data_IF_188443179414
#
_entry.id   IF_188443179414
#
_cell.length_a   1.000
_cell.length_b   1.000
_cell.length_c   1.000
_cell.angle_alpha   90.00
_cell.angle_beta   90.00
_cell.angle_gamma   90.00
#
_symmetry.space_group_name_H-M   'P 1'
#
loop_
_entity.id
_entity.type
_entity.pdbx_description
1 polymer ?
#
# COMPACT_ATOMS: atom_id res chain seq x y z
N UNK A 1 -2.69 -14.68 15.69
CA UNK A 1 -2.60 -13.09 15.29
C UNK A 1 -2.52 -13.03 16.97
N UNK A 2 -2.54 -13.82 18.13
CA UNK A 2 -2.06 -13.79 19.53
C UNK A 2 -2.57 -12.39 20.26
N UNK A 3 -3.70 -11.74 19.55
CA UNK A 3 -4.30 -10.14 19.45
C UNK A 3 -6.03 -10.10 19.57
N UNK A 4 -6.73 -9.37 19.65
CA UNK A 4 -7.69 -9.28 19.79
C UNK A 4 -8.05 -7.62 20.07
N UNK A 5 -7.03 -7.07 19.87
CA UNK A 5 -6.98 -5.58 19.48
C UNK A 5 -6.99 -4.98 18.47
N UNK A 6 -7.99 -3.49 17.90
CA UNK A 6 -7.67 -4.11 16.22
C UNK A 6 -6.29 -3.21 15.93
N UNK A 7 -5.98 -1.86 16.70
CA UNK A 7 -4.64 -1.21 16.54
C UNK A 7 -3.37 -2.23 16.76
N UNK A 8 -3.38 -3.14 17.20
CA UNK A 8 -2.26 -4.04 17.56
C UNK A 8 -2.50 -5.01 16.66
N UNK A 9 -3.29 -5.71 15.91
CA UNK A 9 -3.43 -6.57 14.77
C UNK A 9 -3.01 -5.78 13.44
N UNK A 10 -3.58 -5.04 13.48
CA UNK A 10 -3.43 -3.67 12.32
C UNK A 10 -2.09 -3.47 12.14
N UNK A 11 -1.04 -2.45 13.46
CA UNK A 11 0.41 -2.42 13.64
C UNK A 11 1.31 -3.71 13.42
N UNK A 12 0.04 -4.81 13.95
CA UNK A 12 1.46 -6.07 13.94
C UNK A 12 1.87 -6.18 12.37
N UNK A 13 0.58 -6.42 11.80
CA UNK A 13 0.74 -7.49 10.31
C UNK A 13 1.39 -5.97 9.37
N UNK A 14 1.24 -4.66 9.54
CA UNK A 14 1.88 -3.69 8.53
C UNK A 14 3.69 -3.32 9.15
N UNK A 15 4.14 -3.70 10.42
CA UNK A 15 5.58 -3.66 10.58
C UNK A 15 5.73 -5.38 10.78
N UNK A 16 5.40 -5.93 11.14
CA UNK A 16 5.68 -7.41 11.01
C UNK A 16 6.52 -7.70 12.07
N UNK A 17 6.59 -6.72 13.07
CA UNK A 17 6.61 -7.07 14.62
C UNK A 17 5.60 -6.50 15.27
N UNK A 18 5.56 -7.68 16.84
CA UNK A 18 4.47 -7.32 17.81
C UNK A 18 4.80 -6.17 18.31
N UNK A 19 3.96 -5.04 18.48
CA UNK A 19 3.21 -3.52 18.90
C UNK A 19 3.79 -4.13 20.45
N UNK A 20 4.24 -2.56 20.85
CA UNK A 20 4.33 -2.56 22.49
C UNK A 20 3.32 -1.80 22.78
N UNK A 21 2.62 -2.65 23.50
CA UNK A 21 0.87 -2.06 23.80
C UNK A 21 0.39 -1.46 22.90
N UNK A 22 -0.04 -1.01 22.67
CA UNK A 22 -1.08 0.12 21.22
C UNK A 22 0.32 0.54 20.34
N UNK A 23 1.72 0.69 20.36
CA UNK A 23 2.57 1.85 19.89
C UNK A 23 3.06 0.31 19.21
N UNK A 24 3.08 1.20 17.86
CA UNK A 24 3.95 0.10 16.78
C UNK A 24 5.25 0.34 16.81
N UNK A 25 6.05 -1.29 16.69
CA UNK A 25 7.21 -1.80 16.32
C UNK A 25 8.32 -1.52 14.94
N UNK A 26 9.02 -0.48 15.23
CA UNK A 26 9.88 -0.27 13.86
C UNK A 26 9.35 0.34 12.69
N UNK A 27 9.67 0.63 11.62
CA UNK A 27 9.02 0.86 10.25
C UNK A 27 7.99 -0.53 9.59
N UNK A 28 6.68 0.42 9.17
CA UNK A 28 5.66 -0.53 8.13
C UNK A 28 6.78 -0.94 7.00
N UNK A 29 6.65 -1.93 6.75
CA UNK A 29 7.09 -2.91 5.74
C UNK A 29 6.86 -2.48 4.55
N UNK A 30 5.51 -1.88 3.95
CA UNK A 30 5.64 -0.69 2.98
C UNK A 30 6.91 0.90 3.11
N UNK A 31 7.28 1.22 4.03
CA UNK A 31 8.58 2.17 4.10
C UNK A 31 9.73 1.22 4.05
N UNK A 32 9.89 0.23 4.24
CA UNK A 32 11.22 -0.78 4.13
C UNK A 32 11.48 -0.79 2.86
N UNK A 33 10.02 -1.53 2.08
CA UNK A 33 9.65 -1.22 0.81
C UNK A 33 10.90 -0.27 -0.14
N UNK A 34 9.79 1.13 0.16
CA UNK A 34 10.31 2.44 0.05
C UNK A 34 11.68 2.80 -0.16
N UNK A 35 12.45 2.41 1.30
CA UNK A 35 13.75 2.80 1.41
C UNK A 35 14.81 1.81 0.74
N UNK A 36 14.57 0.40 0.50
CA UNK A 36 15.50 -0.08 -0.48
C UNK A 36 15.04 -0.48 -2.50
N UNK A 37 13.60 -0.41 -2.42
CA UNK A 37 13.37 0.13 -3.78
C UNK A 37 13.21 1.28 -4.59
N UNK A 38 14.53 1.29 -5.20
CA UNK A 38 14.42 2.40 -6.34
C UNK A 38 13.80 4.03 -5.61
N UNK A 39 14.48 4.74 -5.26
CA UNK A 39 14.39 5.49 -3.98
C UNK A 39 13.99 7.16 -4.59
N UNK A 40 13.53 7.28 -6.76
CA UNK A 40 13.89 7.87 -6.88
C UNK A 40 12.43 8.55 -7.83
N UNK A 41 11.47 7.70 -7.60
CA UNK A 41 10.22 7.47 -7.57
C UNK A 41 9.55 8.81 -6.96
N UNK A 42 8.78 9.72 -7.54
CA UNK A 42 8.65 10.96 -7.62
C UNK A 42 7.63 11.29 -5.64
N UNK A 43 6.60 10.12 -5.51
CA UNK A 43 5.98 9.34 -4.46
C UNK A 43 6.58 8.18 -4.12
N UNK A 44 7.50 7.56 -3.35
CA UNK A 44 8.14 6.32 -3.14
C UNK A 44 7.07 5.27 -2.29
N UNK A 45 6.58 5.74 -1.63
CA UNK A 45 5.42 5.73 -0.50
C UNK A 45 3.81 6.51 -0.65
N UNK A 46 3.00 5.40 -1.28
CA UNK A 46 1.76 6.61 -1.43
C UNK A 46 0.91 5.46 0.18
N UNK A 47 -0.02 6.45 0.95
CA UNK A 47 -1.11 5.58 1.91
C UNK A 47 -2.06 6.24 1.88
N UNK A 48 -3.54 5.58 1.76
CA UNK A 48 -4.47 6.23 1.59
C UNK A 48 -5.45 5.08 2.77
N UNK A 49 -5.52 5.04 3.89
CA UNK A 49 -6.76 4.90 5.22
C UNK A 49 -5.54 4.00 5.78
N UNK A 50 -4.25 3.61 5.60
CA UNK A 50 -3.42 2.53 6.59
C UNK A 50 -2.82 3.62 6.98
N UNK A 51 -2.35 3.06 7.95
CA UNK A 51 -0.93 3.94 9.15
C UNK A 51 0.54 3.54 8.27
N UNK A 52 1.04 4.41 8.69
CA UNK A 52 2.51 4.13 8.53
C UNK A 52 3.60 4.28 8.81
N UNK A 53 4.54 4.01 9.47
CA UNK A 53 5.69 4.08 10.34
C UNK A 53 6.98 4.01 9.54
N UNK A 54 8.32 5.34 10.03
CA UNK A 54 9.31 5.23 9.66
C UNK A 54 10.16 5.74 10.84
N UNK A 55 10.65 4.68 11.34
CA UNK A 55 11.88 4.80 12.48
C UNK A 55 13.24 4.77 12.09
N UNK A 56 13.35 3.69 10.88
CA UNK A 56 14.94 3.47 10.57
C UNK A 56 14.99 3.40 9.53
N UNK A 57 14.38 3.75 8.36
CA UNK A 57 14.83 4.35 7.19
C UNK A 57 14.56 6.02 6.26
N UNK A 58 15.28 5.69 5.42
CA UNK A 58 15.47 7.18 4.75
C UNK A 58 14.33 8.38 4.99
N UNK A 59 14.30 9.71 5.63
CA UNK A 59 12.68 10.21 5.21
C UNK A 59 12.14 10.50 3.89
N UNK A 60 12.60 9.76 2.64
CA UNK A 60 12.02 9.91 1.43
C UNK A 60 11.30 8.61 1.59
N UNK A 61 11.55 7.70 2.28
CA UNK A 61 10.30 6.34 2.02
C UNK A 61 9.20 6.38 3.16
N UNK A 62 8.99 7.28 4.04
CA UNK A 62 7.74 8.10 5.16
C UNK A 62 6.43 7.63 3.65
N UNK A 63 5.76 7.41 4.13
CA UNK A 63 3.82 7.57 3.54
C UNK A 63 3.89 8.61 3.05
N UNK A 64 3.84 8.98 1.96
CA UNK A 64 3.06 10.31 2.39
C UNK A 64 1.09 9.69 1.90
N UNK A 65 0.30 10.49 3.27
CA UNK A 65 -0.63 10.01 3.20
C UNK A 65 -2.03 10.63 2.33
N UNK A 66 -2.91 10.30 1.80
CA UNK A 66 -3.73 11.28 0.74
C UNK A 66 -5.11 11.02 1.85
N UNK A 67 -6.03 11.97 2.09
CA UNK A 67 -7.21 11.91 2.18
C UNK A 67 -8.07 11.58 1.76
N UNK A 68 -8.06 11.55 0.54
CA UNK A 68 -9.03 11.41 -0.72
C UNK A 68 -8.27 10.83 -2.00
N UNK A 69 -9.03 10.02 -2.54
CA UNK A 69 -8.72 9.25 -4.07
C UNK A 69 -8.42 10.01 -5.13
N UNK A 70 -8.77 11.64 -5.66
CA UNK A 70 -8.80 12.53 -5.77
C UNK A 70 -7.76 13.25 -5.26
N UNK A 71 -7.11 13.43 -4.37
CA UNK A 71 -6.39 14.38 -4.11
C UNK A 71 -5.31 14.58 -4.44
N UNK A 72 -5.17 13.23 -5.49
CA UNK A 72 -3.58 13.08 -5.73
C UNK A 72 -2.99 14.04 -6.63
N UNK A 73 -4.65 14.34 -7.23
CA UNK A 73 -4.52 15.44 -8.75
C UNK A 73 -4.02 16.49 -8.00
N UNK A 74 -4.41 17.38 -7.14
CA UNK A 74 -3.75 18.60 -6.53
C UNK A 74 -2.28 18.62 -5.95
N UNK A 75 -1.90 17.84 -5.15
CA UNK A 75 -0.94 17.29 -5.10
C UNK A 75 0.14 17.68 -6.09
N UNK A 76 -0.19 16.71 -7.25
CA UNK A 76 1.15 16.77 -7.95
C UNK A 76 0.56 17.67 -9.32
N UNK A 77 -0.35 18.93 -9.21
CA UNK A 77 -0.85 19.80 -9.91
C UNK A 77 0.08 21.00 -9.52
N UNK A 78 0.81 21.71 -10.49
CA UNK A 78 1.67 22.98 -10.18
C UNK A 78 0.43 23.71 -10.26
N UNK A 79 0.46 24.26 -8.50
CA UNK A 79 -0.46 25.00 -7.82
C UNK A 79 0.75 26.43 -7.82
N UNK A 80 0.81 27.60 -8.06
CA UNK A 80 1.25 28.54 -7.91
C UNK A 80 0.95 29.87 -7.22
N UNK A 81 -0.20 29.34 -6.85
CA UNK A 81 -1.10 30.49 -5.96
C UNK A 81 -1.16 31.63 -6.41
N UNK A 82 -1.67 31.30 -7.92
CA UNK A 82 -1.93 32.34 -8.71
C UNK A 82 -3.52 32.62 -8.97
N UNK A 83 -4.01 33.85 -8.44
CA UNK A 83 -5.61 33.40 -9.00
C UNK A 83 -6.17 32.94 -10.28
N UNK A 84 -7.13 32.68 -10.43
CA UNK A 84 -8.07 32.37 -11.51
C UNK A 84 -7.72 33.84 -12.31
N UNK A 85 -7.46 34.00 -13.85
CA UNK A 85 -7.50 35.06 -14.66
C UNK A 85 -5.82 35.73 -14.37
N UNK A 86 -4.87 35.53 -14.02
CA UNK A 86 -3.89 35.62 -13.88
C UNK A 86 -3.39 36.04 -15.56
N UNK A 87 -2.92 36.93 -15.97
CA UNK A 87 -2.69 36.74 -17.81
C UNK A 87 -1.13 35.72 -17.69
N UNK A 88 -1.20 35.13 -18.98
CA UNK A 88 -0.04 34.48 -19.31
C UNK A 88 1.39 35.34 -19.21
N UNK A 89 1.23 36.58 -20.05
CA UNK A 89 2.60 36.90 -19.47
C UNK A 89 3.11 36.97 -18.18
N UNK A 90 2.45 37.46 -17.30
CA UNK A 90 2.62 37.47 -15.91
C UNK A 90 2.79 36.52 -14.97
N UNK A 91 2.28 35.22 -15.25
CA UNK A 91 2.42 33.62 -15.32
C UNK A 91 3.99 33.14 -15.86
N UNK A 92 4.37 34.02 -16.82
CA UNK A 92 5.40 34.02 -17.85
C UNK A 92 6.87 34.46 -17.19
N UNK A 93 6.70 35.96 -16.39
CA UNK A 93 7.32 36.44 -15.75
C UNK A 93 7.58 35.96 -14.04
N UNK A 94 6.69 35.50 -13.50
CA UNK A 94 6.69 34.65 -12.54
C UNK A 94 7.40 33.50 -12.48
N UNK A 95 7.26 32.68 -13.37
CA UNK A 95 8.08 31.71 -13.50
C UNK A 95 9.38 32.17 -13.94
N UNK A 96 9.95 32.86 -15.03
CA UNK A 96 11.11 33.19 -14.39
C UNK A 96 11.86 34.06 -13.38
N UNK A 97 10.98 34.82 -13.02
CA UNK A 97 11.69 35.56 -10.99
C UNK A 97 12.18 34.59 -10.63
N UNK A 98 10.97 33.62 -10.31
CA UNK A 98 11.12 32.12 -9.65
C UNK A 98 12.17 31.37 -10.12
N UNK A 99 12.61 31.38 -11.86
CA UNK A 99 13.96 30.74 -12.16
C UNK A 99 14.97 31.78 -11.38
N UNK A 100 15.05 32.44 -11.31
CA UNK A 100 16.58 33.34 -11.88
C UNK A 100 16.40 33.42 -9.78
N UNK A 101 16.09 33.28 -8.78
CA UNK A 101 15.90 32.88 -7.39
C UNK A 101 16.24 31.22 -6.98
N UNK A 102 16.82 30.42 -8.22
CA UNK A 102 17.46 29.63 -8.31
C UNK A 102 18.66 29.05 -7.81
N UNK A 103 19.69 29.83 -8.37
CA UNK A 103 20.92 30.00 -8.66
C UNK A 103 21.91 30.14 -7.50
N UNK A 104 21.78 29.73 -6.43
CA UNK A 104 22.16 29.73 -4.75
C UNK A 104 23.63 28.75 -4.92
N UNK A 105 23.81 28.64 -6.40
CA UNK A 105 25.03 27.28 -6.57
C UNK A 105 26.16 27.87 -6.43
N UNK A 106 26.38 29.04 -6.57
CA UNK A 106 27.91 29.80 -6.11
C UNK A 106 28.17 30.63 -4.74
N UNK A 107 27.40 30.22 -3.80
CA UNK A 107 28.02 31.02 -2.48
C UNK A 107 28.56 30.22 -2.02
N UNK A 108 29.80 30.52 -0.89
CA UNK A 108 30.69 29.64 -0.86
C UNK A 108 30.42 29.84 0.61
N UNK A 109 29.84 28.46 0.93
CA UNK A 109 29.26 28.92 2.75
C UNK A 109 28.10 27.73 2.73
N UNK A 110 27.16 27.26 1.83
CA UNK A 110 26.02 26.61 1.90
C UNK A 110 25.89 25.19 1.02
N UNK A 111 26.47 25.21 -0.08
CA UNK A 111 26.60 24.47 -1.54
C UNK A 111 27.08 23.16 -1.23
N UNK A 112 28.40 22.79 -0.52
CA UNK A 112 29.26 21.92 0.15
C UNK A 112 28.37 20.69 0.62
N UNK A 113 27.58 21.05 1.56
CA UNK A 113 26.94 20.17 2.47
C UNK A 113 25.94 19.39 2.11
N UNK A 114 25.94 18.32 2.81
CA UNK A 114 24.87 16.86 2.35
C UNK A 114 23.39 17.47 2.65
N UNK A 115 22.91 18.40 3.75
CA UNK A 115 21.73 19.27 3.72
C UNK A 115 21.66 19.92 2.07
N UNK A 116 22.18 20.61 1.89
CA UNK A 116 22.11 21.57 0.52
C UNK A 116 22.17 20.21 -0.70
N UNK A 117 22.62 18.99 -0.59
CA UNK A 117 22.48 18.08 -2.07
C UNK A 117 21.16 17.80 -1.75
N UNK A 118 20.64 17.29 -0.19
CA UNK A 118 19.36 16.93 0.19
C UNK A 118 18.20 17.76 -0.38
N UNK A 119 18.45 18.90 -0.40
CA UNK A 119 17.21 20.48 -0.57
C UNK A 119 17.11 20.26 -1.78
N UNK A 120 18.71 20.15 -2.52
CA UNK A 120 18.72 20.47 -4.10
C UNK A 120 17.79 19.25 -4.55
N UNK A 121 18.11 17.69 -4.39
CA UNK A 121 17.55 16.18 -4.63
C UNK A 121 15.96 16.60 -4.80
N UNK A 122 15.78 16.71 -3.25
CA UNK A 122 14.49 17.17 -2.86
C UNK A 122 13.53 18.25 -4.14
N UNK A 123 13.72 19.64 -4.38
CA UNK A 123 13.68 20.72 -5.47
C UNK A 123 13.65 20.00 -6.72
N UNK A 124 14.19 19.10 -7.05
CA UNK A 124 14.84 18.63 -8.73
C UNK A 124 13.17 17.55 -8.43
N UNK A 125 13.20 16.54 -7.52
CA UNK A 125 12.06 15.53 -7.36
C UNK A 125 10.96 16.49 -7.06
N UNK A 126 10.43 17.26 -7.14
CA UNK A 126 9.23 18.19 -6.77
C UNK A 126 8.93 18.80 -8.28
N UNK A 127 9.76 19.30 -9.02
CA UNK A 127 9.87 19.79 -10.25
C UNK A 127 9.62 18.72 -11.39
N UNK A 128 9.99 17.50 -11.28
CA UNK A 128 9.72 16.53 -11.84
C UNK A 128 8.07 15.98 -12.05
N UNK A 129 8.15 15.94 -10.47
CA UNK A 129 6.38 15.45 -10.33
C UNK A 129 5.76 16.70 -11.30
N UNK A 130 5.86 17.97 -10.70
CA UNK A 130 5.15 18.78 -11.43
C UNK A 130 5.29 18.96 -13.02
N UNK A 131 5.98 18.59 -13.50
CA UNK A 131 6.51 19.03 -15.11
C UNK A 131 5.97 18.02 -16.25
N UNK A 132 5.91 16.42 -15.11
CA UNK A 132 5.84 15.32 -15.72
C UNK A 132 3.99 15.29 -15.88
N UNK A 133 3.18 15.92 -15.78
CA UNK A 133 1.78 16.05 -15.83
C UNK A 133 1.11 14.86 -15.00
N UNK A 134 2.29 14.29 -14.33
CA UNK A 134 1.19 12.94 -13.57
C UNK A 134 0.03 13.56 -12.99
N UNK A 135 -0.28 14.71 -12.78
CA UNK A 135 -1.94 14.84 -12.07
C UNK A 135 -3.45 14.36 -12.64
N UNK A 136 -2.59 14.27 -14.30
CA UNK A 136 -3.65 13.88 -15.26
C UNK A 136 -4.52 12.52 -15.17
N UNK A 137 -3.10 11.48 -14.66
CA UNK A 137 -3.56 10.12 -14.40
C UNK A 137 -4.25 9.70 -13.64
N UNK A 138 -4.73 11.24 -12.51
CA UNK A 138 -5.06 11.18 -10.91
C UNK A 138 -6.63 11.74 -11.10
N UNK A 139 -7.01 12.12 -12.58
CA UNK A 139 -8.06 13.50 -12.78
C UNK A 139 -9.14 11.93 -13.20
N UNK A 140 -9.67 11.09 -12.53
CA UNK A 140 -10.68 10.04 -12.80
C UNK A 140 -11.65 10.49 -13.21
N UNK A 141 -12.12 11.72 -13.30
CA UNK A 141 -13.72 12.24 -14.48
C UNK A 141 -12.93 12.81 -15.41
N UNK A 142 -11.80 12.71 -15.90
CA UNK A 142 -11.39 13.09 -17.03
C UNK A 142 -12.20 12.24 -17.96
N UNK A 143 -11.95 12.93 -19.90
CA UNK A 143 -12.07 11.66 -20.44
C UNK A 143 -11.09 10.98 -21.02
N UNK A 144 -10.03 11.44 -20.84
CA UNK A 144 -8.62 10.79 -20.61
C UNK A 144 -8.82 9.08 -20.07
N UNK A 145 -8.96 9.22 -18.96
CA UNK A 145 -9.32 8.17 -18.31
C UNK A 145 -10.81 7.52 -17.74
N UNK A 146 -11.36 7.99 -19.10
CA UNK A 146 -12.78 7.11 -19.01
C UNK A 146 -12.61 5.64 -19.12
N UNK A 147 -11.72 4.62 -19.54
CA UNK A 147 -11.70 2.82 -19.70
C UNK A 147 -11.12 2.64 -18.67
N UNK A 148 -10.31 3.88 -17.57
CA UNK A 148 -10.28 3.67 -15.94
C UNK A 148 -11.48 3.02 -15.15
N UNK A 149 -12.32 4.55 -15.38
CA UNK A 149 -13.33 4.40 -14.80
C UNK A 149 -14.42 2.95 -15.44
N UNK A 150 -14.23 3.02 -16.48
CA UNK A 150 -15.22 1.76 -17.04
C UNK A 150 -14.63 0.34 -16.53
N UNK A 151 -13.79 0.29 -16.46
CA UNK A 151 -12.80 -0.83 -15.59
C UNK A 151 -13.01 -0.97 -13.83
N UNK A 152 -12.87 -0.05 -13.40
CA UNK A 152 -12.98 0.27 -11.97
C UNK A 152 -15.21 0.50 -11.62
N UNK A 153 -15.39 0.61 -12.71
CA UNK A 153 -16.93 1.01 -12.60
C UNK A 153 -17.27 2.09 -11.29
N UNK A 154 -16.15 3.24 -11.87
CA UNK A 154 -16.56 4.72 -11.13
C UNK A 154 -17.47 5.61 -12.01
N UNK A 155 -18.64 5.60 -11.18
CA UNK A 155 -19.78 6.32 -11.53
C UNK A 155 -19.31 7.04 -10.58
N UNK A 156 -20.37 8.50 -10.83
CA UNK A 156 -20.48 9.65 -9.56
C UNK A 156 -20.46 8.99 -8.41
N UNK A 157 -20.09 9.87 -7.29
CA UNK A 157 -19.79 9.88 -5.92
C UNK A 157 -19.23 8.15 -5.97
N UNK A 158 -18.59 7.43 -6.72
CA UNK A 158 -17.67 5.92 -6.31
C UNK A 158 -16.19 6.02 -6.06
N UNK A 159 -15.97 7.51 -5.72
CA UNK A 159 -14.48 7.43 -5.96
C UNK A 159 -14.23 7.03 -4.40
N UNK A 160 -14.54 6.99 -3.74
CA UNK A 160 -14.28 7.31 -2.19
C UNK A 160 -14.43 5.82 -1.54
N UNK A 161 -15.33 4.93 -2.63
CA UNK A 161 -15.00 3.25 -2.65
C UNK A 161 -13.78 2.43 -2.75
N UNK A 162 -13.93 1.33 -2.48
CA UNK A 162 -12.95 0.20 -2.56
C UNK A 162 -12.80 0.41 -4.06
N UNK A 163 -13.73 0.64 -4.99
CA UNK A 163 -12.91 0.48 -6.25
C UNK A 163 -12.26 1.71 -6.60
N UNK A 164 -12.35 2.95 -6.35
CA UNK A 164 -11.55 4.11 -6.64
C UNK A 164 -10.06 3.77 -5.63
N UNK A 165 -10.02 3.44 -4.58
CA UNK A 165 -9.24 2.84 -3.78
C UNK A 165 -8.35 2.30 -4.63
N UNK A 166 -8.68 0.41 -5.24
CA UNK A 166 -7.85 -0.28 -6.06
C UNK A 166 -7.73 1.15 -7.26
N UNK A 167 -8.22 1.58 -8.24
CA UNK A 167 -7.78 2.49 -9.21
C UNK A 167 -6.72 3.10 -8.64
N UNK A 168 -6.71 3.90 -7.78
CA UNK A 168 -5.50 5.02 -6.96
C UNK A 168 -4.32 3.64 -7.14
N UNK A 169 -4.12 3.11 -6.48
CA UNK A 169 -3.16 2.14 -6.21
C UNK A 169 -2.60 1.78 -7.64
N UNK A 170 -3.34 0.94 -8.16
CA UNK A 170 -3.00 0.53 -9.74
C UNK A 170 -2.49 2.11 -10.34
N UNK A 171 -3.02 3.02 -10.84
CA UNK A 171 -2.49 4.29 -11.30
C UNK A 171 -0.95 4.66 -10.65
N UNK A 172 -0.92 4.65 -9.59
CA UNK A 172 -0.03 5.21 -8.77
C UNK A 172 1.60 3.98 -9.40
N UNK A 173 1.20 2.80 -9.21
CA UNK A 173 2.17 1.77 -9.21
C UNK A 173 2.09 2.04 -10.95
N UNK A 174 1.03 1.87 -12.19
CA UNK A 174 1.39 1.98 -13.44
C UNK A 174 2.20 3.27 -14.04
N UNK A 175 2.00 4.51 -13.59
CA UNK A 175 2.60 5.58 -14.07
C UNK A 175 3.62 5.50 -13.71
N UNK A 176 4.36 5.27 -12.53
CA UNK A 176 5.24 4.73 -11.93
C UNK A 176 5.41 6.11 -10.61
N UNK A 177 4.67 6.95 -10.13
CA UNK A 177 4.49 7.16 -9.12
C UNK A 177 4.99 7.19 -7.86
N UNK A 178 4.27 5.63 -7.62
CA UNK A 178 4.81 5.14 -6.59
C UNK A 178 5.44 3.73 -6.65
N UNK A 179 6.38 3.39 -5.76
CA UNK A 179 6.87 1.95 -5.28
C UNK A 179 5.88 1.03 -4.53
N UNK A 180 5.64 1.78 -3.80
CA UNK A 180 4.66 0.77 -3.21
C UNK A 180 3.19 2.00 -2.70
N UNK A 181 2.03 1.31 -2.73
CA UNK A 181 0.60 2.13 -2.14
C UNK A 181 0.04 0.96 -1.47
N UNK A 182 -0.31 1.52 -0.04
CA UNK A 182 -1.12 0.95 0.70
C UNK A 182 -2.60 1.39 0.63
N UNK A 183 -3.54 0.88 1.04
CA UNK A 183 -4.89 1.14 1.04
C UNK A 183 -5.86 0.08 1.89
N UNK A 184 -7.09 0.63 2.25
CA UNK A 184 -8.17 -0.04 2.41
C UNK A 184 -9.23 -0.30 1.85
N UNK A 185 -8.89 -1.50 1.81
CA UNK A 185 -10.60 -2.07 0.66
C UNK A 185 -11.89 -2.56 1.24
N UNK A 186 -11.36 -2.62 2.62
CA UNK A 186 -12.74 -3.06 3.11
C UNK A 186 -12.75 -2.46 4.59
N UNK A 187 -13.88 -2.13 5.32
CA UNK A 187 -14.00 -1.27 6.24
C UNK A 187 -15.34 -1.72 6.98
N UNK A 188 -15.67 -1.32 8.39
CA UNK A 188 -16.61 -1.81 9.00
C UNK A 188 -17.06 -2.95 9.24
N UNK A 189 -16.14 -3.77 9.48
CA UNK A 189 -16.55 -5.33 9.47
C UNK A 189 -16.62 -5.92 10.77
N UNK A 190 -16.50 -4.98 12.40
CA UNK A 190 -16.63 -5.00 12.94
C UNK A 190 -18.30 -5.45 13.56
N UNK A 191 -18.46 -6.64 13.66
CA UNK A 191 -20.30 -6.91 13.92
C UNK A 191 -20.79 -7.56 15.32
N UNK A 192 -20.46 -7.52 16.45
CA UNK A 192 -20.78 -7.51 17.68
C UNK A 192 -22.18 -7.94 18.25
N UNK A 193 -23.09 -7.30 16.86
CA UNK A 193 -24.54 -8.08 17.27
C UNK A 193 -25.26 -8.45 15.82
N UNK A 194 -26.36 -8.45 15.23
CA UNK A 194 -27.16 -9.30 14.26
C UNK A 194 -26.94 -8.21 13.32
N UNK A 195 -26.08 -6.55 13.30
CA UNK A 195 -25.63 -6.52 11.85
C UNK A 195 -24.98 -7.09 10.74
N UNK A 196 -24.15 -7.91 11.41
CA UNK A 196 -23.41 -9.28 10.25
C UNK A 196 -24.04 -9.84 9.13
N UNK A 197 -25.67 -9.50 9.73
CA UNK A 197 -26.41 -10.03 8.51
C UNK A 197 -26.79 -9.31 7.28
N UNK A 198 -26.85 -7.94 7.46
CA UNK A 198 -26.87 -6.94 6.63
C UNK A 198 -26.00 -6.79 5.62
N UNK A 199 -24.63 -6.18 6.06
CA UNK A 199 -23.77 -5.85 5.03
C UNK A 199 -22.93 -6.47 5.20
N UNK A 200 -22.25 -7.24 5.86
CA UNK A 200 -21.21 -7.84 6.58
C UNK A 200 -20.08 -8.25 4.98
N UNK A 201 -21.01 -9.34 4.73
CA UNK A 201 -20.45 -10.10 3.52
C UNK A 201 -20.65 -9.05 2.13
N UNK A 202 -21.45 -8.37 1.88
CA UNK A 202 -21.55 -7.11 1.19
C UNK A 202 -20.16 -6.41 1.34
N UNK A 203 -20.16 -5.86 1.78
CA UNK A 203 -18.54 -4.99 2.31
C UNK A 203 -17.30 -5.88 2.30
N UNK A 204 -17.08 -7.52 2.28
CA UNK A 204 -16.32 -7.90 2.26
C UNK A 204 -16.05 -8.60 0.38
N UNK A 205 -17.38 -8.89 -0.14
CA UNK A 205 -17.61 -8.79 -1.71
C UNK A 205 -17.19 -7.82 -2.59
N UNK A 206 -17.35 -6.68 -2.16
CA UNK A 206 -16.96 -5.16 -2.63
C UNK A 206 -15.32 -5.27 -2.23
N UNK A 207 -14.79 -5.06 -0.91
CA UNK A 207 -13.62 -5.01 -1.67
C UNK A 207 -12.63 -6.39 -2.03
N UNK A 208 -13.02 -7.35 -2.00
CA UNK A 208 -12.70 -8.58 -2.56
C UNK A 208 -12.99 -8.46 -4.23
N UNK A 209 -14.07 -7.90 -4.59
CA UNK A 209 -14.31 -7.34 -6.24
C UNK A 209 -13.56 -6.25 -6.66
N UNK A 210 -13.25 -5.34 -5.62
CA UNK A 210 -12.06 -4.70 -5.73
C UNK A 210 -10.57 -4.47 -5.96
N UNK A 211 -10.12 -5.33 -5.45
CA UNK A 211 -9.10 -6.53 -5.18
C UNK A 211 -8.92 -6.93 -6.78
N UNK A 212 -9.95 -7.97 -7.27
CA UNK A 212 -9.93 -8.52 -8.20
C UNK A 212 -9.73 -7.46 -9.05
N UNK A 213 -10.62 -6.56 -9.46
CA UNK A 213 -10.19 -5.59 -10.73
C UNK A 213 -8.84 -4.84 -10.64
N UNK A 214 -8.07 -4.54 -9.54
CA UNK A 214 -6.94 -4.23 -9.41
C UNK A 214 -6.05 -5.44 -9.99
N UNK A 215 -5.86 -6.62 -9.27
CA UNK A 215 -5.11 -7.62 -9.63
C UNK A 215 -5.38 -7.56 -11.98
N UNK A 216 -6.63 -7.69 -12.27
CA UNK A 216 -6.78 -7.83 -13.79
C UNK A 216 -6.19 -6.51 -14.28
N UNK A 217 -6.23 -5.35 -13.94
CA UNK A 217 -5.69 -3.82 -14.15
C UNK A 217 -3.85 -4.29 -14.57
N UNK A 218 -3.22 -4.56 -13.66
CA UNK A 218 -1.90 -5.05 -13.63
C UNK A 218 -1.64 -6.09 -14.41
N UNK A 219 -2.31 -6.97 -14.53
CA UNK A 219 -1.86 -8.26 -15.53
C UNK A 219 -2.29 -7.93 -16.36
N UNK A 220 -2.85 -7.25 -17.31
CA UNK A 220 -3.19 -6.54 -18.36
C UNK A 220 -2.48 -4.91 -18.90
N UNK A 221 -1.84 -4.70 -18.37
CA UNK A 221 -0.21 -3.56 -17.94
C UNK A 221 0.34 -4.05 -18.27
N UNK A 222 1.28 -3.58 -19.91
CA UNK A 222 2.48 -4.21 -19.82
C UNK A 222 3.42 -3.42 -19.12
N UNK A 223 4.64 -3.78 -18.14
CA UNK A 223 5.78 -3.12 -17.38
C UNK A 223 6.66 -3.03 -18.36
N UNK A 224 7.68 -2.04 -18.06
CA UNK A 224 8.90 -1.81 -18.06
C UNK A 224 9.32 -3.13 -18.53
N UNK A 225 10.65 -3.22 -19.11
CA UNK A 225 11.44 -5.01 -19.63
C UNK A 225 10.41 -5.57 -19.53
N UNK A 226 9.61 -6.02 -20.24
CA UNK A 226 8.30 -6.60 -20.38
C UNK A 226 7.59 -7.99 -19.81
N UNK A 227 6.53 -8.72 -19.98
CA UNK A 227 5.63 -8.96 -18.74
C UNK A 227 4.61 -8.45 -18.62
N UNK A 228 4.03 -8.75 -17.85
CA UNK A 228 2.67 -8.05 -17.06
C UNK A 228 3.30 -6.60 -15.36
N UNK A 229 2.56 -5.71 -15.11
CA UNK A 229 2.76 -5.43 -14.28
C UNK A 229 2.35 -5.99 -13.10
N UNK A 230 1.55 -6.99 -13.02
CA UNK A 230 1.55 -8.51 -11.99
C UNK A 230 2.93 -8.98 -11.65
N UNK A 231 3.07 -9.10 -13.01
CA UNK A 231 4.92 -10.18 -12.95
C UNK A 231 5.74 -9.46 -11.92
N UNK A 232 5.76 -8.28 -11.92
CA UNK A 232 6.63 -7.15 -11.35
C UNK A 232 6.02 -6.36 -9.81
N UNK A 233 4.87 -7.15 -9.71
CA UNK A 233 4.20 -6.32 -8.20
C UNK A 233 4.13 -7.95 -7.45
N UNK A 234 4.13 -7.37 -6.01
CA UNK A 234 4.16 -8.46 -4.92
C UNK A 234 2.56 -7.72 -4.21
N UNK A 235 1.67 -8.16 -3.89
CA UNK A 235 0.45 -7.78 -3.67
C UNK A 235 0.31 -8.59 -2.03
N UNK A 236 0.04 -8.10 -1.12
CA UNK A 236 -0.89 -8.44 0.34
C UNK A 236 -1.63 -7.69 0.78
N UNK A 237 -2.69 -9.04 0.75
CA UNK A 237 -4.16 -8.52 1.19
C UNK A 237 -3.99 -9.17 2.83
N UNK A 238 -4.60 -8.56 3.93
CA UNK A 238 -4.57 -8.69 4.77
C UNK A 238 -5.79 -8.19 5.73
N UNK A 239 -6.37 -9.16 6.82
CA UNK A 239 -7.47 -8.46 8.11
C UNK A 239 -6.27 -8.11 9.13
N UNK A 240 -6.80 -6.99 10.34
CA UNK A 240 -5.97 -7.01 11.93
C UNK A 240 -6.42 -8.17 12.52
N UNK A 241 -7.60 -9.42 12.28
CA UNK A 241 -8.00 -10.65 12.57
C UNK A 241 -9.62 -10.98 12.31
N UNK A 242 -9.62 -12.35 12.41
CA UNK A 242 -11.22 -12.64 12.13
C UNK A 242 -12.12 -12.51 13.15
N UNK A 243 -13.01 -13.02 12.57
CA UNK A 243 -14.64 -13.14 13.37
C UNK A 243 -14.86 -14.62 13.58
N UNK A 244 -15.89 -14.47 15.15
CA UNK A 244 -15.99 -15.93 15.36
C UNK A 244 -16.91 -16.58 14.47
N UNK A 245 -16.66 -17.94 13.89
CA UNK A 245 -17.48 -18.83 13.36
C UNK A 245 -18.81 -18.82 13.99
N UNK A 246 -18.56 -19.18 15.19
CA UNK A 246 -19.94 -19.14 16.69
C UNK A 246 -20.83 -17.79 16.70
N UNK A 247 -22.31 -17.49 16.62
CA UNK A 247 -22.89 -16.10 17.20
C UNK A 247 -22.43 -15.80 18.62
N UNK A 248 -22.19 -15.10 19.39
CA UNK A 248 -22.44 -14.69 20.75
C UNK A 248 -23.86 -14.34 21.18
N UNK A 249 -24.22 -14.05 22.70
CA UNK A 249 -25.35 -14.37 22.74
C UNK A 249 -26.04 -13.15 22.14
N UNK A 250 -25.23 -11.86 21.96
CA UNK A 250 -25.92 -10.45 21.06
C UNK A 250 -26.52 -10.95 19.42
N UNK A 251 -26.18 -12.09 18.71
CA UNK A 251 -26.62 -12.64 17.87
C UNK A 251 -25.66 -12.25 16.83
N UNK A 252 -24.21 -11.60 17.07
CA UNK A 252 -23.25 -11.14 16.87
C UNK A 252 -21.79 -11.83 16.25
N UNK A 253 -20.93 -11.69 16.12
CA UNK A 253 -19.40 -12.08 16.58
C UNK A 253 -18.26 -11.44 17.27
N UNK A 254 -17.43 -12.06 17.46
CA UNK A 254 -16.65 -11.82 18.55
C UNK A 254 -15.47 -11.60 17.76
N UNK A 255 -14.41 -11.27 18.03
CA UNK A 255 -13.35 -11.23 17.69
C UNK A 255 -12.38 -12.85 17.93
N UNK A 256 -11.52 -13.32 17.52
CA UNK A 256 -11.17 -14.46 17.15
C UNK A 256 -9.43 -14.54 16.38
N UNK A 257 -8.87 -15.19 17.14
CA UNK A 257 -7.35 -15.27 17.40
C UNK A 257 -6.55 -15.96 16.10
N UNK A 258 -7.29 -16.47 15.05
CA UNK A 258 -7.00 -16.93 13.68
C UNK A 258 -7.11 -15.51 13.06
N UNK A 259 -6.26 -15.99 11.38
CA UNK A 259 -6.49 -14.60 10.39
C UNK A 259 -5.97 -15.43 9.03
N UNK A 260 -6.49 -14.77 8.04
CA UNK A 260 -5.93 -15.21 6.90
C UNK A 260 -5.02 -13.73 6.36
N UNK A 261 -4.40 -14.50 5.41
CA UNK A 261 -3.56 -12.93 4.25
C UNK A 261 -3.63 -13.89 2.84
N UNK A 262 -3.95 -13.17 2.13
CA UNK A 262 -3.79 -13.50 0.71
C UNK A 262 -2.48 -12.58 0.20
N UNK A 263 -1.79 -13.40 -0.94
CA UNK A 263 -0.45 -12.92 -1.72
C UNK A 263 -0.88 -13.10 -2.53
N UNK A 264 -0.13 -12.27 -3.60
CA UNK A 264 -0.64 -12.51 -5.14
C UNK A 264 0.63 -11.64 -6.04
N UNK A 265 0.82 -12.21 -7.11
CA UNK A 265 1.71 -11.45 -8.21
C UNK A 265 3.49 -11.86 -8.11
N UNK A 266 4.11 -11.07 -8.75
CA UNK A 266 5.66 -11.44 -9.16
C UNK A 266 6.17 -12.21 -7.95
N UNK A 267 7.09 -12.70 -8.02
CA UNK A 267 8.63 -13.98 -6.88
C UNK A 267 7.01 -14.80 -6.29
N UNK A 268 6.57 -14.64 -6.30
CA UNK A 268 5.56 -15.79 -5.44
C UNK A 268 4.98 -16.85 -6.26
N UNK A 269 4.99 -17.78 -5.38
CA UNK A 269 4.27 -19.21 -6.24
C UNK A 269 2.78 -19.26 -5.69
N UNK A 270 1.60 -18.87 -6.97
CA UNK A 270 0.21 -19.14 -6.27
C UNK A 270 -0.13 -19.96 -6.47
N UNK A 271 -1.70 -20.09 -6.55
CA UNK A 271 -2.57 -21.61 -6.93
C UNK A 271 -2.35 -22.20 -5.70
N UNK A 272 -1.90 -21.78 -4.49
CA UNK A 272 -2.38 -22.48 -3.42
C UNK A 272 -2.58 -22.31 -2.12
N UNK A 273 -2.81 -23.11 -1.42
CA UNK A 273 -3.43 -22.47 0.50
C UNK A 273 -2.36 -23.31 1.27
N UNK A 274 -1.28 -22.27 2.34
CA UNK A 274 -0.66 -22.67 3.07
C UNK A 274 -1.06 -22.31 4.57
N UNK A 275 -1.25 -23.24 5.05
CA UNK A 275 -2.08 -23.65 6.98
C UNK A 275 -3.54 -23.80 6.29
N UNK A 276 -3.70 -23.89 7.67
CA UNK A 276 -4.79 -24.96 7.74
C UNK A 276 -6.05 -24.27 9.20
N UNK A 277 -7.30 -24.44 9.27
CA UNK A 277 -7.68 -24.28 10.82
C UNK A 277 -8.41 -25.94 10.94
N UNK A 278 -8.17 -25.86 12.36
CA UNK A 278 -8.98 -27.11 12.77
C UNK A 278 -10.44 -27.25 13.14
N UNK A 279 -11.42 -28.36 12.84
CA UNK A 279 -12.94 -27.89 13.14
C UNK A 279 -13.14 -27.73 13.85
N UNK A 280 -12.49 -27.74 15.25
CA UNK A 280 -12.55 -27.10 16.55
C UNK A 280 -12.51 -25.82 16.29
N UNK A 281 -12.94 -24.78 16.49
CA UNK A 281 -13.79 -23.48 16.65
C UNK A 281 -12.79 -22.47 15.80
N UNK A 282 -12.13 -23.53 14.62
CA UNK A 282 -11.36 -22.75 13.83
C UNK A 282 -10.08 -22.64 14.25
N UNK A 283 -9.23 -22.82 15.09
CA UNK A 283 -7.92 -22.68 15.36
C UNK A 283 -6.83 -22.87 14.63
N UNK A 284 -6.32 -21.83 14.14
CA UNK A 284 -4.77 -21.92 13.24
C UNK A 284 -4.14 -23.31 14.31
N UNK A 285 -3.66 -24.40 13.27
CA UNK A 285 -2.72 -25.34 13.03
C UNK A 285 -1.59 -25.32 13.15
N UNK A 286 -0.35 -26.05 13.58
CA UNK A 286 0.55 -26.06 13.79
C UNK A 286 1.14 -26.32 11.76
N UNK A 287 1.68 -25.80 11.52
CA UNK A 287 2.99 -26.16 9.96
C UNK A 287 3.74 -26.24 9.79
N UNK A 288 4.25 -27.05 8.85
CA UNK A 288 5.83 -27.32 8.14
C UNK A 288 5.99 -26.03 6.94
N UNK A 289 6.65 -25.01 7.01
CA UNK A 289 7.07 -23.76 6.64
C UNK A 289 7.63 -24.43 4.95
N UNK A 290 8.13 -25.15 5.11
CA UNK A 290 8.48 -25.82 3.71
C UNK A 290 7.72 -26.45 3.02
N UNK A 291 6.97 -27.30 3.47
CA UNK A 291 5.40 -28.04 2.38
C UNK A 291 4.30 -26.84 2.76
N UNK A 292 4.25 -26.26 3.56
CA UNK A 292 3.57 -25.48 3.38
C UNK A 292 2.06 -26.09 4.41
N UNK A 293 1.82 -27.60 4.70
CA UNK A 293 0.67 -28.02 5.23
C UNK A 293 0.88 -28.32 6.86
N UNK A 294 -0.09 -28.37 7.38
CA UNK A 294 -0.44 -29.08 8.82
C UNK A 294 0.95 -30.06 9.50
N UNK A 295 1.03 -30.06 10.59
CA UNK A 295 2.34 -30.90 11.40
C UNK A 295 2.50 -30.46 12.35
N UNK A 296 2.60 -31.19 13.26
CA UNK A 296 1.89 -31.84 15.03
C UNK A 296 3.35 -31.12 15.52
N UNK A 297 4.52 -31.30 14.69
CA UNK A 297 5.91 -31.09 14.86
C UNK A 297 6.23 -29.37 14.25
N UNK A 298 5.17 -29.00 13.86
CA UNK A 298 5.27 -27.47 13.08
C UNK A 298 5.67 -26.41 14.00
N UNK A 299 5.13 -25.26 13.56
CA UNK A 299 5.23 -24.04 13.77
C UNK A 299 4.04 -23.20 13.48
N UNK A 300 3.59 -21.99 14.56
CA UNK A 300 2.43 -21.16 14.06
C UNK A 300 2.92 -19.87 12.85
N UNK A 301 2.20 -19.99 11.96
CA UNK A 301 2.15 -19.09 11.38
C UNK A 301 1.73 -17.81 11.68
N UNK A 302 2.46 -16.56 11.05
CA UNK A 302 2.76 -15.38 11.67
C UNK A 302 2.74 -14.51 10.72
N UNK A 303 2.48 -12.74 11.46
CA UNK A 303 2.35 -11.84 9.77
C UNK A 303 4.04 -12.19 9.47
N UNK A 304 5.38 -12.14 10.30
CA UNK A 304 6.25 -11.51 9.60
C UNK A 304 6.85 -12.90 8.43
N UNK A 305 5.86 -14.23 8.66
CA UNK A 305 6.25 -15.18 7.78
C UNK A 305 6.15 -15.02 6.30
N UNK A 306 4.52 -14.14 6.55
CA UNK A 306 4.24 -13.93 5.21
C UNK A 306 4.67 -12.63 4.44
N UNK A 307 4.97 -11.79 5.54
CA UNK A 307 5.96 -10.35 4.82
C UNK A 307 7.45 -10.41 4.53
N UNK A 308 8.31 -11.12 5.06
CA UNK A 308 9.26 -11.79 5.19
C UNK A 308 9.32 -12.60 3.78
N UNK A 309 8.58 -13.31 3.66
CA UNK A 309 8.56 -13.88 2.48
C UNK A 309 7.85 -13.00 1.15
N UNK A 310 6.92 -11.94 1.28
CA UNK A 310 6.73 -10.71 0.18
C UNK A 310 7.93 -10.01 -0.13
N UNK A 311 8.92 -9.66 1.11
CA UNK A 311 10.03 -8.66 1.13
C UNK A 311 11.19 -9.49 0.02
N UNK A 312 11.74 -10.72 0.44
CA UNK A 312 12.40 -11.70 -0.44
C UNK A 312 12.22 -12.23 -1.63
N UNK A 313 10.95 -12.62 -1.93
CA UNK A 313 10.68 -12.20 -3.37
C UNK A 313 10.73 -10.95 -4.25
N UNK A 314 10.69 -9.96 -3.16
CA UNK A 314 10.65 -8.74 -4.32
C UNK A 314 12.23 -7.78 -4.09
N UNK A 315 13.03 -8.92 -3.56
CA UNK A 315 14.78 -8.86 -3.14
C UNK A 315 15.10 -7.44 -2.00
N UNK A 316 14.37 -7.61 -1.51
CA UNK A 316 14.03 -6.17 -0.23
C UNK A 316 14.44 -7.34 1.00
N UNK A 317 15.48 -6.52 1.81
CA UNK A 317 16.31 -7.24 2.94
C UNK A 317 15.57 -7.39 3.90
N UNK A 318 14.97 -8.37 4.59
CA UNK A 318 14.27 -8.71 5.75
C UNK A 318 14.49 -9.15 6.78
N UNK A 319 16.03 -8.82 7.03
CA UNK A 319 16.05 -9.15 8.26
C UNK A 319 16.41 -8.62 9.62
N UNK A 320 15.30 -7.83 9.45
CA UNK A 320 15.02 -6.26 10.26
C UNK A 320 13.48 -7.45 11.17
N UNK A 321 13.12 -8.25 10.24
CA UNK A 321 11.77 -9.16 10.74
C UNK A 321 11.95 -10.17 11.74
N UNK A 322 13.59 -10.65 11.41
CA UNK A 322 13.84 -11.79 12.36
C UNK A 322 13.13 -12.97 12.14
N UNK A 323 12.19 -13.44 11.41
CA UNK A 323 11.65 -14.51 10.83
C UNK A 323 12.07 -15.39 9.71
N UNK A 324 11.64 -16.26 9.61
CA UNK A 324 12.47 -17.02 8.34
C UNK A 324 11.30 -16.80 7.38
N UNK A 325 11.64 -16.69 5.93
CA UNK A 325 10.32 -17.05 4.85
C UNK A 325 9.77 -18.21 4.63
N UNK A 326 8.31 -17.80 4.13
CA UNK A 326 8.03 -19.66 3.62
C UNK A 326 8.60 -19.97 2.78
N UNK A 327 9.13 -20.82 2.53
CA UNK A 327 9.58 -21.32 1.51
C UNK A 327 8.48 -22.02 0.47
N UNK A 328 7.71 -22.84 0.67
CA UNK A 328 6.62 -23.07 0.07
C UNK A 328 5.63 -21.94 -0.77
N UNK A 329 5.90 -20.79 -0.49
CA UNK A 329 5.56 -19.44 -1.39
C UNK A 329 6.53 -18.66 -2.15
N UNK A 330 7.99 -19.35 -1.98
CA UNK A 330 9.01 -18.57 -3.06
C UNK A 330 9.11 -18.92 -4.21
N UNK A 331 9.12 -18.28 -5.30
CA UNK A 331 9.53 -18.98 -6.81
C UNK A 331 10.72 -19.24 -6.36
N UNK A 332 11.40 -20.64 -6.95
CA UNK A 332 12.61 -20.87 -7.01
C UNK A 332 13.22 -20.65 -7.58
#
# INVERSE_FOLDING_TARGET
MATLTHEVGRRYFITGRPPAGLTARGSSVGTLCAGQLDPDRPVPHLSHLVESYNVDQPAYAAAMPVAAVDHVQYILQENLGLATGVAPNVRGALGAYWQKTRDCGNEPGIGGTELAAIYRDNRRRAREVVTSNLHRQFQFQSPELAAVRAHYGLAAGMLETAYGRAALAAQALKVGLSRVVSVTLANALDTHDNTWANDHSTRLADGFNALARLLADLQATEAPGGGSMLEKTTLVAFSEFQRTPRLNERNGRDHHLGNCALVAGGGLRGGQVIGSSSDSALGPELIDLASGRSDEGGESLFPEHVLTSALVSAGVDASSLRSAPIPALLRG
#
